data_IF_620485004376
#
_entry.id   IF_620485004376
#
_cell.length_a   1.000
_cell.length_b   1.000
_cell.length_c   1.000
_cell.angle_alpha   90.00
_cell.angle_beta   90.00
_cell.angle_gamma   90.00
#
_symmetry.space_group_name_H-M   'P 1'
#
loop_
_entity.id
_entity.type
_entity.pdbx_description
1 polymer ?
#
# COMPACT_ATOMS: atom_id res chain seq x y z
N UNK A 1 24.51 51.22 -33.36
CA UNK A 1 23.36 50.17 -33.90
C UNK A 1 23.75 49.17 -34.75
N UNK A 2 23.72 47.82 -34.11
CA UNK A 2 23.96 46.69 -34.28
C UNK A 2 23.33 45.51 -33.64
N UNK A 3 21.46 44.87 -34.14
CA UNK A 3 21.10 43.92 -33.36
C UNK A 3 21.80 42.56 -33.14
N UNK A 4 21.81 42.74 -31.92
CA UNK A 4 22.11 41.08 -31.72
C UNK A 4 20.62 40.26 -31.91
N UNK A 5 20.45 39.26 -32.67
CA UNK A 5 19.72 38.19 -32.97
C UNK A 5 19.55 37.09 -31.86
N UNK A 6 18.87 37.25 -30.48
CA UNK A 6 18.52 35.98 -29.90
C UNK A 6 17.79 34.85 -30.61
N UNK A 7 18.77 33.76 -30.58
CA UNK A 7 17.99 32.33 -31.24
C UNK A 7 16.86 31.69 -29.78
N UNK A 8 15.92 31.48 -30.38
CA UNK A 8 14.93 30.92 -29.54
C UNK A 8 15.31 29.59 -28.77
N UNK A 9 15.28 29.55 -27.27
CA UNK A 9 14.88 28.58 -26.41
C UNK A 9 13.87 27.98 -25.99
N UNK A 10 13.09 27.18 -27.30
CA UNK A 10 12.09 26.07 -27.26
C UNK A 10 12.66 25.39 -27.92
N UNK A 11 12.95 24.02 -27.47
CA UNK A 11 12.67 22.75 -27.69
C UNK A 11 13.07 21.29 -26.91
N UNK A 12 12.70 21.88 -26.04
CA UNK A 12 12.81 20.83 -24.99
C UNK A 12 11.75 20.28 -24.31
N UNK A 13 10.81 21.22 -24.41
CA UNK A 13 9.61 20.53 -23.40
C UNK A 13 8.41 19.65 -24.31
N UNK A 14 8.72 19.55 -25.75
CA UNK A 14 7.75 18.68 -25.95
C UNK A 14 7.79 17.32 -26.47
N UNK A 15 8.80 16.75 -25.69
CA UNK A 15 9.35 15.40 -25.58
C UNK A 15 8.76 14.44 -24.24
N UNK A 16 9.02 15.36 -23.14
CA UNK A 16 8.62 14.30 -22.01
C UNK A 16 6.80 14.56 -21.98
N UNK A 17 6.39 15.54 -22.67
CA UNK A 17 4.90 15.30 -22.62
C UNK A 17 4.13 13.77 -23.56
N UNK A 18 4.75 13.97 -24.75
CA UNK A 18 4.61 12.79 -25.59
C UNK A 18 5.32 11.42 -25.03
N UNK A 19 5.97 11.21 -24.13
CA UNK A 19 6.75 9.67 -23.49
C UNK A 19 5.68 9.73 -22.62
N UNK A 20 4.96 10.35 -21.63
CA UNK A 20 4.22 10.36 -20.36
C UNK A 20 2.93 9.32 -20.52
N UNK A 21 2.01 10.12 -21.89
CA UNK A 21 0.72 9.70 -22.47
C UNK A 21 0.70 8.47 -23.12
N UNK A 22 2.13 7.87 -23.56
CA UNK A 22 2.46 6.24 -24.13
C UNK A 22 2.17 5.18 -23.09
N UNK A 23 3.21 5.48 -22.01
CA UNK A 23 2.94 5.16 -20.72
C UNK A 23 1.41 4.40 -19.71
N UNK A 24 0.94 5.33 -20.04
CA UNK A 24 -0.47 5.25 -19.79
C UNK A 24 -1.44 4.42 -20.41
N UNK A 25 -1.18 5.04 -21.75
CA UNK A 25 -1.62 3.80 -23.37
C UNK A 25 -1.29 2.92 -22.97
N UNK A 26 -0.23 2.12 -22.75
CA UNK A 26 0.44 1.04 -22.50
C UNK A 26 -0.20 0.27 -21.10
N UNK A 27 -0.42 0.87 -20.29
CA UNK A 27 -1.15 0.71 -19.06
C UNK A 27 -2.66 -0.02 -18.63
N UNK A 28 -3.24 0.97 -19.91
CA UNK A 28 -4.58 0.50 -20.06
C UNK A 28 -4.44 -0.60 -20.91
N UNK A 29 -4.04 -0.81 -21.71
CA UNK A 29 -3.69 -2.11 -22.85
C UNK A 29 -3.11 -2.91 -21.74
N UNK A 30 -1.85 -2.75 -20.89
CA UNK A 30 -2.24 -3.98 -19.92
C UNK A 30 -2.97 -4.83 -19.25
N UNK A 31 -3.86 -3.96 -18.37
CA UNK A 31 -5.15 -4.03 -17.78
C UNK A 31 -6.13 -4.40 -18.70
N UNK A 32 -6.33 -4.26 -19.64
CA UNK A 32 -7.29 -4.96 -20.79
C UNK A 32 -7.33 -5.93 -21.03
N UNK A 33 -5.87 -6.36 -21.16
CA UNK A 33 -5.30 -7.78 -21.56
C UNK A 33 -5.18 -8.99 -20.39
N UNK A 34 -4.78 -8.43 -19.12
CA UNK A 34 -4.17 -9.28 -18.08
C UNK A 34 -5.70 -9.10 -16.88
N UNK A 35 -5.85 -8.00 -16.74
CA UNK A 35 -7.07 -7.95 -15.34
C UNK A 35 -7.95 -8.85 -15.03
N UNK A 36 -7.90 -9.66 -14.13
CA UNK A 36 -9.10 -10.80 -13.64
C UNK A 36 -10.25 -10.18 -13.68
N UNK A 37 -10.70 -8.95 -14.07
CA UNK A 37 -11.77 -8.98 -14.48
C UNK A 37 -12.24 -7.98 -15.23
N UNK A 38 -13.41 -7.83 -16.00
CA UNK A 38 -13.37 -6.80 -17.09
C UNK A 38 -14.27 -5.32 -16.18
N UNK A 39 -14.60 -5.74 -14.86
CA UNK A 39 -15.00 -4.48 -13.71
C UNK A 39 -13.65 -3.81 -13.82
N UNK A 40 -12.66 -4.48 -13.25
CA UNK A 40 -11.63 -3.76 -13.03
C UNK A 40 -10.73 -3.08 -14.50
N UNK A 41 -11.47 -3.31 -15.34
CA UNK A 41 -10.88 -2.79 -16.80
C UNK A 41 -11.93 -1.33 -17.39
N UNK A 42 -13.09 -0.83 -16.51
CA UNK A 42 -14.44 0.02 -17.06
C UNK A 42 -15.04 0.48 -15.77
N UNK A 43 -14.92 1.55 -15.40
CA UNK A 43 -15.73 2.34 -14.70
C UNK A 43 -14.63 3.57 -13.79
N UNK A 44 -15.43 4.66 -13.78
CA UNK A 44 -14.61 6.01 -13.10
C UNK A 44 -14.60 5.54 -11.68
N UNK A 45 -15.48 4.45 -11.00
CA UNK A 45 -15.24 3.76 -9.44
C UNK A 45 -14.21 3.06 -9.27
N UNK A 46 -13.85 2.58 -10.02
CA UNK A 46 -12.83 1.12 -10.14
C UNK A 46 -11.60 1.56 -9.73
N UNK A 47 -11.07 1.20 -8.28
CA UNK A 47 -9.66 1.65 -7.44
C UNK A 47 -8.36 1.82 -8.30
N UNK A 48 -8.49 1.02 -9.10
CA UNK A 48 -6.91 1.31 -9.89
C UNK A 48 -7.45 2.23 -10.77
N UNK A 49 -8.14 2.52 -11.80
CA UNK A 49 -7.95 3.61 -12.71
C UNK A 49 -8.34 4.80 -12.08
N UNK A 50 -8.38 4.86 -10.40
CA UNK A 50 -8.46 6.20 -9.70
C UNK A 50 -7.08 6.86 -9.80
N UNK A 51 -6.19 6.09 -9.91
CA UNK A 51 -4.42 6.45 -10.49
C UNK A 51 -4.19 6.81 -11.03
N UNK A 52 -5.49 6.37 -12.43
CA UNK A 52 -5.11 7.49 -13.96
C UNK A 52 -4.89 8.61 -13.81
N UNK A 53 -5.30 9.92 -12.68
CA UNK A 53 -5.18 11.08 -12.83
C UNK A 53 -3.73 11.41 -12.74
N UNK A 54 -2.83 10.21 -12.21
CA UNK A 54 -1.64 10.43 -12.73
C UNK A 54 -0.71 9.45 -13.78
N UNK A 55 -0.11 10.19 -14.41
CA UNK A 55 0.46 9.31 -15.58
C UNK A 55 1.39 8.99 -14.94
N UNK A 56 2.30 8.88 -14.54
CA UNK A 56 3.85 8.78 -13.46
C UNK A 56 3.28 7.61 -12.72
N UNK A 57 2.14 7.90 -11.74
CA UNK A 57 1.75 6.85 -10.45
C UNK A 57 1.20 5.90 -11.25
N UNK A 58 0.16 5.75 -12.02
CA UNK A 58 -0.33 4.61 -12.30
C UNK A 58 0.09 3.47 -12.70
N UNK A 59 1.04 3.68 -14.01
CA UNK A 59 1.99 2.57 -14.23
C UNK A 59 2.72 1.63 -13.10
N UNK A 60 2.94 2.52 -12.40
CA UNK A 60 4.13 1.99 -11.06
C UNK A 60 3.00 1.16 -10.06
N UNK A 61 1.83 1.63 -9.36
CA UNK A 61 0.84 1.06 -8.89
C UNK A 61 0.08 -0.25 -9.84
N UNK A 62 0.23 -0.22 -11.20
CA UNK A 62 -0.27 -1.21 -11.70
C UNK A 62 0.92 -2.18 -11.88
N UNK A 63 2.06 -1.84 -12.25
CA UNK A 63 3.57 -3.32 -11.52
C UNK A 63 3.37 -3.17 -10.64
N UNK A 64 2.96 -2.90 -9.50
CA UNK A 64 3.18 -3.58 -8.41
C UNK A 64 1.61 -4.33 -8.03
N UNK A 65 0.50 -3.70 -8.11
CA UNK A 65 -0.61 -4.95 -8.36
C UNK A 65 0.27 -5.94 -8.97
N UNK A 66 0.25 -6.30 -10.29
CA UNK A 66 0.33 -7.51 -11.26
C UNK A 66 1.36 -8.17 -10.66
N UNK A 67 2.51 -7.89 -10.24
CA UNK A 67 3.67 -8.51 -9.63
C UNK A 67 3.41 -9.37 -8.72
N UNK A 68 2.15 -8.72 -7.28
CA UNK A 68 1.52 -9.55 -6.47
C UNK A 68 0.62 -10.30 -6.84
N UNK A 69 -0.12 -10.10 -7.95
CA UNK A 69 -1.94 -10.65 -7.64
C UNK A 69 -1.45 -11.71 -9.24
N UNK A 70 -0.96 -11.26 -9.96
CA UNK A 70 -0.96 -12.25 -11.54
C UNK A 70 0.21 -12.82 -11.55
N UNK A 71 1.15 -12.58 -11.16
CA UNK A 71 2.59 -13.43 -10.73
C UNK A 71 2.67 -14.80 -10.12
N UNK A 72 2.65 -15.85 -10.35
CA UNK A 72 3.31 -17.30 -9.57
C UNK A 72 4.29 -16.71 -8.43
N UNK A 73 3.49 -17.05 -7.32
CA UNK A 73 4.35 -16.74 -6.06
C UNK A 73 4.26 -18.00 -5.20
N UNK A 74 4.30 -17.81 -3.92
CA UNK A 74 4.51 -18.73 -2.53
C UNK A 74 2.93 -18.83 -1.93
N UNK A 75 2.00 -18.11 -2.59
CA UNK A 75 0.97 -18.17 -2.81
C UNK A 75 0.19 -18.35 -4.05
N UNK A 76 -0.77 -19.08 -3.96
CA UNK A 76 -1.92 -19.06 -4.64
C UNK A 76 -2.73 -18.05 -5.37
N UNK A 77 -3.26 -17.81 -6.85
CA UNK A 77 -3.66 -16.88 -6.49
C UNK A 77 -5.16 -16.90 -6.42
N UNK A 78 -6.04 -17.79 -5.95
CA UNK A 78 -7.31 -18.26 -4.81
C UNK A 78 -6.99 -17.46 -3.93
N UNK A 79 -5.63 -17.77 -3.24
CA UNK A 79 -5.14 -16.95 -1.72
C UNK A 79 -4.81 -15.65 -2.07
N UNK A 80 -4.66 -15.21 -2.16
CA UNK A 80 -4.16 -14.04 -3.31
C UNK A 80 -5.73 -13.01 -2.79
N UNK A 81 -6.58 -13.92 -3.68
CA UNK A 81 -7.55 -13.23 -4.02
C UNK A 81 -8.43 -13.42 -2.68
N UNK A 82 -8.79 -13.78 -2.01
CA UNK A 82 -9.30 -14.78 -0.25
C UNK A 82 -8.95 -13.28 0.69
N UNK A 83 -7.73 -13.10 0.41
CA UNK A 83 -7.07 -12.18 1.20
C UNK A 83 -7.14 -11.21 1.02
N UNK A 84 -7.58 -10.73 -0.45
CA UNK A 84 -8.19 -9.22 -0.61
C UNK A 84 -9.35 -8.92 -0.33
N UNK A 85 -10.40 -9.86 -0.67
CA UNK A 85 -11.53 -10.15 0.11
C UNK A 85 -12.24 -9.24 1.32
N UNK A 86 -11.42 -10.34 1.93
CA UNK A 86 -11.16 -10.48 3.46
C UNK A 86 -10.42 -9.12 4.20
N UNK A 87 -10.02 -8.21 3.85
CA UNK A 87 -9.45 -6.69 3.34
C UNK A 87 -10.85 -6.07 2.76
N UNK A 88 -11.22 -6.09 1.96
CA UNK A 88 -12.16 -5.61 1.33
C UNK A 88 -13.51 -5.12 2.78
N UNK A 89 -13.98 -6.58 3.13
CA UNK A 89 -14.59 -6.93 3.81
C UNK A 89 -14.41 -6.65 5.43
N UNK A 90 -13.57 -5.96 5.59
CA UNK A 90 -13.18 -5.12 6.83
C UNK A 90 -13.87 -3.24 7.16
N UNK A 91 -13.49 -2.57 5.32
CA UNK A 91 -13.63 -1.58 4.83
C UNK A 91 -15.05 -1.17 4.86
N UNK A 92 -15.62 -2.03 4.51
CA UNK A 92 -17.09 -2.07 3.80
C UNK A 92 -18.19 -2.54 4.80
N UNK A 93 -17.69 -2.99 6.15
CA UNK A 93 -18.73 -3.42 7.43
C UNK A 93 -19.78 -5.06 6.91
N UNK A 94 -19.42 -5.44 5.77
CA UNK A 94 -19.77 -6.81 4.55
C UNK A 94 -18.84 -7.57 5.45
N UNK A 95 -19.76 -8.94 5.94
CA UNK A 95 -19.43 -9.96 6.48
C UNK A 95 -18.38 -10.78 5.64
N UNK A 96 -17.07 -11.13 6.31
CA UNK A 96 -16.70 -12.20 6.08
C UNK A 96 -17.34 -13.02 5.19
N UNK A 97 -17.45 -13.63 3.94
CA UNK A 97 -17.99 -14.63 3.50
C UNK A 97 -17.46 -15.95 4.50
N UNK A 98 -18.52 -16.87 5.31
CA UNK A 98 -17.87 -17.73 5.63
C UNK A 98 -17.35 -19.02 5.04
N UNK A 99 -16.35 -19.25 5.60
CA UNK A 99 -15.88 -20.38 4.02
C UNK A 99 -16.28 -21.77 4.05
N UNK A 100 -17.93 -21.74 3.93
CA UNK A 100 -19.00 -23.20 4.15
C UNK A 100 -19.39 -22.60 2.60
N UNK A 101 -19.32 -21.73 1.74
CA UNK A 101 -19.75 -22.47 0.18
C UNK A 101 -19.03 -22.89 -0.94
N UNK A 102 -17.97 -24.08 -0.52
CA UNK A 102 -17.16 -25.02 -1.08
C UNK A 102 -18.33 -26.20 -2.14
N UNK A 103 -19.24 -26.36 -1.45
CA UNK A 103 -20.59 -27.24 -1.83
C UNK A 103 -21.14 -27.55 -2.69
N UNK A 104 -20.58 -27.32 -4.02
CA UNK A 104 -21.41 -27.40 -5.41
C UNK A 104 -20.06 -27.09 -6.69
N UNK A 105 -18.96 -27.42 -6.18
CA UNK A 105 -17.50 -27.99 -7.61
C UNK A 105 -17.71 -29.07 -7.31
N UNK A 106 -17.83 -30.21 -8.24
CA UNK A 106 -17.20 -31.29 -8.32
C UNK A 106 -16.05 -31.62 -7.81
N UNK A 107 -16.08 -32.88 -6.76
CA UNK A 107 -14.73 -32.99 -5.88
C UNK A 107 -13.60 -33.19 -7.00
N UNK A 108 -12.99 -31.89 -7.30
CA UNK A 108 -11.41 -31.84 -7.03
C UNK A 108 -10.98 -32.11 -5.59
N UNK A 109 -10.09 -33.15 -5.07
CA UNK A 109 -9.41 -33.36 -3.76
C UNK A 109 -8.62 -32.39 -3.77
N UNK A 110 -9.01 -31.19 -2.66
CA UNK A 110 -8.08 -30.02 -3.02
C UNK A 110 -6.98 -30.76 -1.54
N UNK A 111 -5.84 -30.49 -2.05
CA UNK A 111 -4.38 -30.79 -1.37
C UNK A 111 -4.88 -30.39 -0.17
N UNK A 112 -4.64 -31.17 1.24
CA UNK A 112 -4.88 -31.07 1.95
C UNK A 112 -3.82 -29.68 2.67
N UNK A 113 -2.48 -30.24 2.07
CA UNK A 113 -1.52 -28.92 2.82
C UNK A 113 -1.84 -27.26 1.72
N UNK A 114 -2.36 -27.24 0.47
CA UNK A 114 -3.10 -26.43 0.10
C UNK A 114 -3.75 -25.82 0.71
N UNK A 115 -4.40 -26.17 1.41
CA UNK A 115 -5.65 -25.88 2.84
C UNK A 115 -5.08 -25.17 3.75
N UNK A 116 -4.11 -26.13 4.01
CA UNK A 116 -3.43 -25.62 5.21
C UNK A 116 -2.43 -23.82 5.14
N UNK A 117 -1.74 -23.98 3.89
CA UNK A 117 -1.00 -23.01 3.58
C UNK A 117 -2.11 -21.38 3.70
N UNK A 118 -3.34 -21.89 3.04
CA UNK A 118 -4.10 -20.53 2.42
C UNK A 118 -5.05 -20.33 3.62
N UNK A 119 -5.52 -21.60 4.94
CA UNK A 119 -6.03 -20.64 6.63
C UNK A 119 -5.11 -20.06 6.68
N UNK A 120 -3.54 -20.48 6.82
CA UNK A 120 -2.72 -20.03 7.94
C UNK A 120 -2.06 -18.44 7.06
N UNK A 121 -2.79 -18.44 5.89
CA UNK A 121 -2.25 -17.37 5.17
C UNK A 121 -3.23 -15.96 5.85
N UNK A 122 -4.75 -16.40 5.41
CA UNK A 122 -5.67 -15.62 6.05
C UNK A 122 -5.49 -15.77 7.52
N UNK A 123 -5.13 -16.33 8.04
CA UNK A 123 -5.18 -16.06 9.44
C UNK A 123 -3.95 -15.30 9.71
N UNK A 124 -3.29 -15.35 9.11
CA UNK A 124 -1.50 -14.06 9.19
C UNK A 124 -2.21 -12.80 8.62
N UNK A 125 -3.10 -12.73 7.59
CA UNK A 125 -3.69 -11.25 7.34
C UNK A 125 -4.60 -10.75 7.80
N UNK A 126 -5.19 -11.53 8.52
CA UNK A 126 -5.88 -11.02 9.74
C UNK A 126 -5.68 -10.15 10.94
N UNK A 127 -4.39 -10.84 11.42
CA UNK A 127 -3.81 -10.05 12.46
C UNK A 127 -2.70 -9.05 12.11
N UNK A 128 -2.22 -9.12 10.68
CA UNK A 128 -1.66 -7.52 9.95
C UNK A 128 -3.05 -6.61 10.07
N UNK A 129 -4.14 -7.08 9.96
CA UNK A 129 -5.33 -5.71 9.90
C UNK A 129 -5.62 -5.69 10.90
N UNK A 130 -6.08 -6.48 11.81
CA UNK A 130 -6.43 -5.85 13.52
C UNK A 130 -5.05 -5.20 14.55
N UNK A 131 -3.73 -5.33 14.16
CA UNK A 131 -2.38 -4.72 14.77
C UNK A 131 -2.28 -3.96 13.88
N UNK A 132 -2.96 -3.56 12.98
CA UNK A 132 -3.35 -2.34 12.60
C UNK A 132 -3.50 -0.73 14.05
N UNK A 133 -4.88 -1.29 14.38
CA UNK A 133 -5.65 -0.85 14.88
C UNK A 133 -4.90 -1.02 16.45
N UNK A 134 -3.47 -1.56 17.27
CA UNK A 134 -2.47 -1.21 18.06
C UNK A 134 -1.37 -0.63 17.77
N UNK A 135 -0.80 0.59 17.82
CA UNK A 135 0.19 1.13 17.07
C UNK A 135 1.34 1.13 17.90
N UNK A 136 1.41 0.45 19.52
CA UNK A 136 2.04 0.55 20.18
C UNK A 136 3.19 -0.56 20.50
N UNK A 137 3.00 -1.79 20.37
CA UNK A 137 3.39 -2.94 20.60
C UNK A 137 4.34 -3.71 19.99
N UNK A 138 5.87 -3.83 18.97
CA UNK A 138 6.38 -4.35 18.23
C UNK A 138 7.40 -5.46 19.31
N UNK A 139 6.50 -6.55 19.44
CA UNK A 139 7.47 -7.28 20.02
C UNK A 139 7.21 -8.81 19.86
N UNK A 140 6.29 -8.96 19.38
CA UNK A 140 5.60 -11.15 19.40
C UNK A 140 5.80 -11.22 17.78
N UNK A 141 6.22 -10.91 17.18
CA UNK A 141 6.08 -11.49 15.52
C UNK A 141 6.93 -12.27 15.24
N UNK A 142 7.85 -12.92 16.46
CA UNK A 142 8.81 -14.04 15.99
C UNK A 142 8.63 -15.22 16.24
N UNK A 143 7.37 -15.71 17.51
CA UNK A 143 7.62 -16.55 18.42
C UNK A 143 6.59 -17.57 18.23
N UNK A 144 5.79 -18.03 17.07
CA UNK A 144 4.95 -19.02 16.48
C UNK A 144 5.80 -19.84 15.89
N UNK A 145 6.70 -20.84 15.90
CA UNK A 145 7.67 -21.72 15.87
C UNK A 145 6.98 -22.94 14.84
N UNK A 146 5.41 -22.99 14.85
CA UNK A 146 4.56 -23.83 13.80
C UNK A 146 3.48 -23.53 12.56
N UNK A 147 4.19 -22.48 12.06
CA UNK A 147 3.56 -21.81 10.80
C UNK A 147 3.73 -22.57 9.42
N UNK A 148 3.03 -23.53 8.67
CA UNK A 148 2.93 -24.00 7.61
C UNK A 148 3.60 -22.65 6.44
N UNK A 149 3.24 -21.73 6.86
CA UNK A 149 2.99 -20.55 5.80
C UNK A 149 5.04 -20.03 5.62
N UNK A 150 5.27 -20.11 4.39
CA UNK A 150 7.04 -19.76 4.39
C UNK A 150 7.25 -18.29 4.74
N UNK A 151 8.31 -17.77 4.98
CA UNK A 151 8.76 -16.64 4.57
C UNK A 151 8.26 -15.60 3.64
N UNK A 152 8.41 -16.42 2.59
CA UNK A 152 7.72 -16.50 0.95
C UNK A 152 6.31 -15.84 1.09
N UNK A 153 5.45 -16.37 1.43
CA UNK A 153 4.28 -16.59 1.74
C UNK A 153 3.50 -15.43 2.75
N UNK A 154 4.27 -15.73 3.80
CA UNK A 154 3.91 -14.16 4.61
C UNK A 154 4.30 -13.14 3.78
N UNK A 155 5.12 -12.59 3.13
CA UNK A 155 5.62 -11.33 2.61
C UNK A 155 5.00 -11.30 1.28
N UNK A 156 4.29 -12.08 0.68
CA UNK A 156 3.34 -12.13 -0.22
C UNK A 156 1.85 -11.37 0.67
N UNK A 157 1.29 -12.35 1.47
CA UNK A 157 0.22 -11.76 2.33
C UNK A 157 0.42 -10.18 2.43
N UNK A 158 1.25 -10.35 3.59
CA UNK A 158 1.48 -8.43 3.50
C UNK A 158 1.52 -7.57 2.54
N UNK A 159 2.51 -8.15 1.38
CA UNK A 159 1.72 -6.90 0.45
C UNK A 159 0.53 -6.99 -0.44
N UNK A 160 -0.01 -8.01 -0.16
CA UNK A 160 -1.74 -7.96 -0.46
C UNK A 160 -2.54 -7.34 0.43
N UNK A 161 -2.12 -7.21 2.01
CA UNK A 161 -2.72 -6.53 3.01
C UNK A 161 -2.68 -5.34 2.56
N UNK A 162 -1.30 -4.76 1.89
CA UNK A 162 -0.45 -3.16 2.09
C UNK A 162 -1.56 -2.73 0.60
N UNK A 163 -1.50 -3.73 -0.42
CA UNK A 163 -2.10 -3.32 -1.45
C UNK A 163 -3.52 -2.97 -1.49
N UNK A 164 -4.45 -3.81 -0.60
CA UNK A 164 -6.24 -3.47 -1.05
C UNK A 164 -6.39 -2.29 0.47
N UNK A 165 -5.43 -2.30 1.73
CA UNK A 165 -6.12 -1.13 2.71
C UNK A 165 -5.51 -0.04 1.46
N UNK A 166 -4.74 0.12 0.53
CA UNK A 166 -4.82 1.78 0.16
C UNK A 166 -5.36 1.70 -0.74
N UNK A 167 -5.65 0.71 -1.94
CA UNK A 167 -6.75 0.79 -2.83
C UNK A 167 -8.68 1.32 -1.97
N UNK A 168 -8.86 0.31 -0.55
CA UNK A 168 -9.89 0.70 -0.17
C UNK A 168 -9.84 1.99 0.12
N UNK A 169 -8.88 2.27 0.95
CA UNK A 169 -8.75 3.69 1.81
C UNK A 169 -8.76 5.07 0.77
N UNK A 170 -8.54 5.00 -0.54
CA UNK A 170 -8.34 5.72 -1.28
C UNK A 170 -9.78 5.61 -2.45
N UNK A 171 -10.55 4.33 -2.29
CA UNK A 171 -11.89 4.87 -3.09
C UNK A 171 -12.99 4.90 -2.03
N UNK A 172 -12.92 4.65 -0.73
CA UNK A 172 -13.38 5.48 0.67
C UNK A 172 -13.35 6.92 0.35
N UNK A 173 -12.21 7.48 0.36
CA UNK A 173 -11.52 8.78 0.62
C UNK A 173 -12.40 9.32 -0.70
N UNK A 174 -12.42 8.90 -1.68
CA UNK A 174 -12.76 9.92 -3.01
C UNK A 174 -14.74 9.49 -3.29
N UNK A 175 -14.99 8.29 -3.27
CA UNK A 175 -16.37 8.16 -3.68
C UNK A 175 -17.10 7.63 -2.19
N UNK A 176 -17.04 7.85 -1.24
CA UNK A 176 -17.45 7.40 0.36
C UNK A 176 -17.54 5.82 0.10
N UNK A 177 -18.26 5.34 1.06
CA UNK A 177 -18.58 3.69 1.69
C UNK A 177 -19.40 2.73 0.93
N UNK A 178 -19.98 3.66 -0.28
CA UNK A 178 -21.11 3.21 -1.55
C UNK A 178 -19.99 2.78 -2.64
N UNK A 179 -18.68 3.69 -2.94
CA UNK A 179 -17.81 3.38 -3.77
C UNK A 179 -17.26 1.98 -3.31
N UNK A 180 -16.82 1.42 -2.52
CA UNK A 180 -16.26 -0.01 -2.17
C UNK A 180 -17.00 -0.98 -2.68
N UNK A 181 -18.79 -0.97 -2.28
CA UNK A 181 -19.76 -1.75 -2.78
C UNK A 181 -19.89 -1.43 -3.79
N UNK A 182 -19.87 -0.74 -4.60
CA UNK A 182 -20.12 -0.03 -6.29
C UNK A 182 -18.62 -0.80 -6.91
N UNK A 183 -17.79 -0.33 -6.20
CA UNK A 183 -16.67 -0.60 -7.14
C UNK A 183 -16.43 -2.19 -7.22
N UNK A 184 -16.58 -2.68 -7.01
CA UNK A 184 -16.08 -4.07 -6.15
C UNK A 184 -17.24 -5.26 -7.08
N UNK A 185 -18.63 -4.47 -6.78
CA UNK A 185 -19.95 -5.49 -7.49
C UNK A 185 -20.45 -4.88 -8.98
N UNK A 186 -20.04 -3.78 -9.37
CA UNK A 186 -20.26 -3.59 -10.31
C UNK A 186 -22.07 -3.11 -10.45
N UNK A 187 -22.45 -3.06 -9.31
CA UNK A 187 -24.03 -3.02 -9.37
C UNK A 187 -24.34 -1.24 -9.29
N UNK A 188 -25.25 -0.94 -10.18
CA UNK A 188 -25.62 0.23 -10.01
C UNK A 188 -26.36 0.63 -8.60
N UNK A 189 -26.48 1.79 -7.99
CA UNK A 189 -27.24 2.69 -6.26
C UNK A 189 -28.25 1.78 -6.20
N UNK A 190 -29.10 1.41 -7.10
CA UNK A 190 -30.94 0.81 -7.40
C UNK A 190 -30.79 -0.50 -6.99
N UNK A 191 -29.61 -1.36 -6.59
CA UNK A 191 -29.51 -2.69 -6.93
C UNK A 191 -29.57 -3.50 -5.61
N UNK A 192 -28.82 -2.67 -4.77
CA UNK A 192 -28.68 -3.11 -3.00
C UNK A 192 -29.71 -3.67 -2.63
N UNK A 193 -30.73 -4.03 -3.01
CA UNK A 193 -31.54 -4.91 -1.91
C UNK A 193 -31.31 -6.52 -1.62
N UNK A 194 -30.83 -7.14 -1.32
CA UNK A 194 -31.27 -8.53 -0.83
C UNK A 194 -30.26 -9.52 -0.93
N UNK A 195 -29.67 -9.85 0.30
CA UNK A 195 -28.99 -11.49 0.54
C UNK A 195 -28.91 -12.40 -0.48
N UNK A 196 -28.97 -12.19 -1.95
CA UNK A 196 -28.70 -13.08 -2.83
C UNK A 196 -27.51 -12.78 -4.01
N UNK A 197 -26.88 -11.73 -3.63
CA UNK A 197 -25.94 -10.86 -5.26
C UNK A 197 -24.68 -11.61 -5.07
N UNK A 198 -24.12 -11.41 -3.28
CA UNK A 198 -22.55 -12.09 -3.10
C UNK A 198 -22.42 -13.28 -3.41
N UNK A 199 -23.35 -14.11 -3.61
CA UNK A 199 -23.38 -16.07 -3.87
C UNK A 199 -23.01 -16.05 -5.53
N UNK A 200 -23.83 -15.06 -6.29
CA UNK A 200 -23.88 -14.80 -7.97
C UNK A 200 -22.60 -14.45 -8.27
N UNK A 201 -21.81 -13.01 -7.22
CA UNK A 201 -20.68 -12.29 -7.55
C UNK A 201 -19.75 -13.39 -8.04
N UNK A 202 -19.18 -14.09 -6.82
CA UNK A 202 -18.45 -14.96 -6.82
C UNK A 202 -18.41 -16.23 -7.73
N UNK A 203 -19.35 -16.81 -8.30
CA UNK A 203 -19.42 -17.78 -9.05
C UNK A 203 -19.61 -16.66 -11.28
N UNK A 204 -19.62 -15.65 -10.78
CA UNK A 204 -19.00 -15.08 -12.27
C UNK A 204 -18.02 -14.41 -12.38
N UNK A 205 -17.34 -14.02 -11.33
CA UNK A 205 -15.56 -14.14 -11.26
C UNK A 205 -14.60 -14.83 -11.37
N UNK A 206 -15.08 -16.35 -10.94
CA UNK A 206 -14.49 -17.59 -10.79
C UNK A 206 -14.76 -18.28 -12.23
N UNK A 207 -15.95 -17.81 -13.04
CA UNK A 207 -16.44 -18.50 -14.21
C UNK A 207 -15.70 -17.83 -15.73
N UNK A 208 -15.16 -16.61 -15.42
CA UNK A 208 -15.03 -16.20 -16.95
C UNK A 208 -13.08 -16.05 -16.86
N UNK A 209 -12.42 -16.45 -15.70
CA UNK A 209 -11.08 -16.10 -16.20
C UNK A 209 -10.60 -17.09 -16.65
N UNK A 210 -10.51 -16.96 -17.99
CA UNK A 210 -9.37 -17.60 -18.65
C UNK A 210 -7.73 -16.91 -18.29
N UNK A 211 -7.47 -18.14 -17.56
CA UNK A 211 -6.32 -17.97 -16.73
C UNK A 211 -5.30 -17.70 -17.54
N UNK A 212 -4.66 -16.65 -18.12
CA UNK A 212 -3.60 -16.29 -19.03
C UNK A 212 -2.35 -17.37 -18.42
N UNK A 213 -1.60 -17.56 -19.00
CA UNK A 213 -0.14 -18.73 -18.60
C UNK A 213 0.31 -17.92 -17.83
N UNK A 214 0.66 -18.70 -16.79
CA UNK A 214 1.27 -18.27 -15.52
C UNK A 214 1.78 -17.27 -15.72
N UNK A 215 2.33 -15.73 -15.85
CA UNK A 215 2.57 -14.75 -15.68
C UNK A 215 4.03 -14.76 -14.95
N UNK A 216 4.81 -14.48 -15.68
CA UNK A 216 6.76 -15.04 -15.29
C UNK A 216 6.79 -13.46 -14.35
N UNK A 217 7.74 -13.79 -13.32
CA UNK A 217 8.22 -12.30 -12.61
C UNK A 217 8.81 -11.27 -13.62
N UNK A 218 8.65 -9.80 -13.57
CA UNK A 218 9.03 -8.82 -14.01
C UNK A 218 8.53 -8.58 -15.82
N UNK A 219 6.95 -9.11 -15.85
CA UNK A 219 6.40 -9.02 -17.10
C UNK A 219 6.06 -7.40 -16.91
N UNK A 220 5.82 -6.61 -15.97
CA UNK A 220 5.43 -4.88 -15.75
C UNK A 220 6.75 -4.28 -16.17
N UNK A 221 7.98 -5.08 -16.16
CA UNK A 221 9.64 -4.29 -16.88
C UNK A 221 9.34 -3.35 -17.67
N UNK A 222 8.13 -3.44 -18.95
CA UNK A 222 8.68 -3.75 -19.97
C UNK A 222 7.77 -1.82 -20.43
N UNK A 223 7.60 -1.82 -19.18
CA UNK A 223 6.62 0.05 -18.98
C UNK A 223 7.35 0.72 -18.31
N UNK A 224 8.84 0.62 -18.38
CA UNK A 224 10.07 0.73 -17.54
C UNK A 224 11.10 0.94 -18.45
N UNK A 225 11.21 2.06 -19.03
CA UNK A 225 12.85 1.98 -19.80
C UNK A 225 13.77 1.14 -19.38
N UNK A 226 14.84 0.63 -19.61
CA UNK A 226 15.72 -0.07 -19.26
C UNK A 226 16.95 0.96 -17.97
N UNK A 227 16.83 2.22 -18.93
CA UNK A 227 18.05 2.99 -18.39
C UNK A 227 17.49 3.44 -16.55
N UNK A 228 16.27 3.47 -16.62
CA UNK A 228 15.74 3.27 -15.21
C UNK A 228 15.72 2.19 -14.41
N UNK A 229 16.46 0.90 -14.66
CA UNK A 229 16.53 0.08 -13.95
C UNK A 229 17.92 -0.05 -12.91
N UNK A 230 18.66 0.52 -13.36
CA UNK A 230 20.12 0.49 -12.50
C UNK A 230 19.62 1.91 -11.08
N UNK A 231 19.05 2.65 -11.20
CA UNK A 231 18.49 3.62 -10.69
C UNK A 231 17.35 3.48 -9.90
N UNK A 232 16.36 2.82 -10.47
CA UNK A 232 15.25 1.98 -9.36
C UNK A 232 15.82 1.07 -8.64
N UNK A 233 16.38 0.50 -8.31
CA UNK A 233 17.44 -0.15 -7.09
C UNK A 233 16.94 0.81 -5.94
N UNK A 234 15.56 1.80 -5.72
CA UNK A 234 15.56 2.83 -4.66
C UNK A 234 15.58 1.57 -3.19
N UNK A 235 16.91 2.03 -2.88
CA UNK A 235 17.09 1.22 -1.53
C UNK A 235 15.57 1.85 -0.29
N UNK A 236 14.76 0.29 -0.44
CA UNK A 236 13.72 0.41 0.60
C UNK A 236 13.87 0.55 1.78
N UNK A 237 13.31 1.74 2.36
CA UNK A 237 13.06 1.72 3.43
C UNK A 237 13.71 0.55 4.67
N UNK A 238 13.95 0.29 5.53
CA UNK A 238 14.36 -0.92 6.76
C UNK A 238 13.25 -1.73 6.95
N UNK A 239 12.11 -1.58 6.77
CA UNK A 239 11.30 -1.67 7.16
C UNK A 239 10.01 -2.26 6.24
N UNK A 240 10.48 -1.87 5.14
CA UNK A 240 9.85 -2.78 3.97
C UNK A 240 10.87 -3.49 2.86
N UNK A 241 11.95 -3.47 3.16
CA UNK A 241 12.71 -5.12 3.02
C UNK A 241 12.27 -6.11 2.75
N UNK A 242 11.79 -6.44 3.54
CA UNK A 242 11.20 -7.83 3.27
C UNK A 242 10.21 -8.64 2.27
N UNK A 243 9.79 -7.37 1.48
CA UNK A 243 9.08 -7.31 0.35
C UNK A 243 9.99 -8.13 -0.63
N UNK A 244 11.24 -8.39 -0.50
CA UNK A 244 12.31 -9.28 -1.09
C UNK A 244 12.03 -10.67 -1.04
N UNK A 245 11.05 -10.78 0.08
CA UNK A 245 10.99 -11.95 0.15
C UNK A 245 10.15 -13.32 -0.53
N UNK A 246 9.07 -11.90 -1.34
CA UNK A 246 7.93 -12.14 -2.12
C UNK A 246 8.33 -12.29 -3.56
N UNK A 247 9.98 -11.83 -4.19
CA UNK A 247 10.44 -11.94 -5.02
C UNK A 247 10.95 -10.67 -5.29
N UNK A 248 12.04 -10.49 -6.12
CA UNK A 248 13.08 -9.41 -6.46
C UNK A 248 11.88 -8.57 -7.23
N UNK A 249 11.31 -8.93 -8.37
CA UNK A 249 10.42 -7.32 -9.07
C UNK A 249 8.78 -7.28 -8.06
N UNK A 250 8.52 -8.04 -7.29
CA UNK A 250 7.69 -7.15 -6.18
C UNK A 250 8.25 -6.31 -5.87
N UNK A 251 9.67 -6.67 -4.66
CA UNK A 251 10.38 -5.13 -4.37
C UNK A 251 10.91 -4.12 -5.08
N UNK A 252 11.21 -4.68 -6.27
CA UNK A 252 11.42 -3.31 -7.54
C UNK A 252 10.01 -2.58 -7.36
N UNK A 253 9.07 -3.37 -8.05
CA UNK A 253 7.91 -2.22 -7.54
C UNK A 253 7.50 -2.06 -7.05
N UNK A 254 7.56 -2.31 -5.30
CA UNK A 254 7.62 -1.62 -4.80
C UNK A 254 8.14 -0.66 -4.19
N UNK A 255 9.33 -0.20 -4.57
CA UNK A 255 10.72 0.41 -4.39
C UNK A 255 10.43 1.83 -5.60
N UNK A 256 9.76 1.21 -6.55
CA UNK A 256 8.80 2.74 -7.69
C UNK A 256 7.74 3.19 -6.95
N UNK A 257 7.13 2.34 -6.22
CA UNK A 257 5.95 3.42 -5.66
C UNK A 257 6.34 4.12 -4.10
N UNK A 258 7.40 3.65 -3.81
CA UNK A 258 7.98 4.54 -2.57
C UNK A 258 9.22 6.04 -3.02
N UNK A 259 9.59 5.83 -4.27
CA UNK A 259 10.43 7.02 -5.08
C UNK A 259 9.44 8.17 -5.66
N UNK A 260 8.11 7.13 -6.01
CA UNK A 260 7.02 8.40 -6.89
C UNK A 260 6.65 8.80 -5.56
N UNK A 261 6.41 8.36 -3.60
CA UNK A 261 5.99 8.90 -3.71
C UNK A 261 6.56 10.32 -2.26
N UNK A 262 7.80 9.80 -2.23
CA UNK A 262 9.21 10.71 -2.11
C UNK A 262 9.15 12.04 -2.78
N UNK A 263 9.24 11.84 -3.77
CA UNK A 263 9.82 12.46 -5.38
C UNK A 263 8.54 13.62 -5.39
N UNK A 264 7.11 12.79 -5.01
CA UNK A 264 6.01 13.96 -4.90
C UNK A 264 5.67 14.70 -4.09
N UNK A 265 6.37 14.05 -2.65
CA UNK A 265 6.18 15.05 -1.39
C UNK A 265 7.31 16.51 -1.87
N UNK A 266 8.44 15.73 -2.11
CA UNK A 266 9.57 16.94 -2.66
C UNK A 266 8.67 17.63 -3.89
N UNK A 267 8.36 17.78 -4.99
CA UNK A 267 7.32 18.46 -5.54
C UNK A 267 6.65 19.08 -5.08
N UNK A 268 5.52 18.73 -4.17
CA UNK A 268 4.15 19.53 -3.34
C UNK A 268 4.84 20.63 -2.60
N UNK A 269 6.41 20.45 -1.21
CA UNK A 269 6.76 21.54 -1.27
C UNK A 269 7.44 22.18 -1.69
N UNK A 270 8.56 22.36 -2.93
CA UNK A 270 8.81 22.97 -3.95
C UNK A 270 7.81 24.06 -4.77
N UNK A 271 6.90 23.33 -4.72
CA UNK A 271 6.01 24.83 -5.22
C UNK A 271 4.61 25.07 -4.14
N UNK A 272 5.28 25.11 -3.09
CA UNK A 272 4.36 25.47 -2.01
C UNK A 272 3.14 25.16 -1.32
N UNK A 273 2.56 24.51 -2.01
CA UNK A 273 1.27 23.76 -2.09
C UNK A 273 1.51 22.78 -0.43
N UNK A 274 2.59 21.99 0.36
CA UNK A 274 2.79 21.55 0.99
C UNK A 274 3.91 22.23 1.48
N UNK A 275 3.64 22.64 3.33
CA UNK A 275 4.40 23.16 4.11
C UNK A 275 5.19 22.35 5.22
N UNK A 276 6.02 22.58 5.39
CA UNK A 276 7.00 21.65 6.86
C UNK A 276 5.92 21.52 8.16
N UNK A 277 5.02 22.99 7.73
CA UNK A 277 4.11 22.41 9.08
C UNK A 277 3.03 22.24 9.07
N UNK A 278 2.47 22.22 7.97
CA UNK A 278 1.06 20.64 7.19
C UNK A 278 1.86 19.42 7.90
N UNK A 279 3.09 18.94 6.84
CA UNK A 279 3.91 17.65 7.41
C UNK A 279 4.00 17.50 8.80
N UNK A 280 4.26 18.28 9.69
CA UNK A 280 4.24 18.01 11.14
C UNK A 280 3.01 17.85 11.78
N UNK A 281 1.69 18.56 11.40
CA UNK A 281 0.45 18.33 11.98
C UNK A 281 0.46 16.85 11.46
N UNK A 282 0.84 16.60 10.11
CA UNK A 282 0.05 15.06 9.60
C UNK A 282 1.13 14.30 10.28
N UNK A 283 2.00 14.05 10.59
CA UNK A 283 2.74 13.07 11.03
C UNK A 283 2.41 13.19 12.61
N UNK A 284 2.12 14.25 13.22
CA UNK A 284 2.07 13.80 14.47
C UNK A 284 1.23 12.83 15.43
N UNK A 285 2.02 11.78 15.78
CA UNK A 285 1.08 11.15 16.33
C UNK A 285 0.06 11.11 17.48
N UNK A 286 0.35 12.43 17.91
CA UNK A 286 -1.04 12.85 18.79
C UNK A 286 -2.44 13.05 18.11
N UNK A 287 -2.04 13.34 17.25
CA UNK A 287 -3.80 13.81 16.44
C UNK A 287 -4.31 12.56 16.38
N UNK A 288 -3.63 10.64 15.78
CA UNK A 288 -4.55 10.03 16.51
C UNK A 288 -5.76 9.82 17.29
N UNK A 289 -6.53 9.65 16.77
CA UNK A 289 -8.19 10.17 17.56
C UNK A 289 -8.17 9.08 18.39
N UNK A 290 -8.91 8.91 19.67
CA UNK A 290 -9.34 7.85 20.50
C UNK A 290 -10.95 7.36 19.68
N UNK A 291 -10.96 6.34 19.41
CA UNK A 291 -12.41 5.84 18.19
C UNK A 291 -13.40 5.94 19.65
N UNK A 292 -14.87 6.09 18.94
CA UNK A 292 -14.83 6.64 17.72
C UNK A 292 -15.31 8.34 18.31
N UNK A 293 -15.10 9.29 17.00
CA UNK A 293 -14.85 10.41 16.91
C UNK A 293 -15.31 11.03 15.94
N UNK A 294 -16.34 12.27 16.67
CA UNK A 294 -16.84 12.81 14.95
C UNK A 294 -15.59 14.04 14.60
N UNK A 295 -15.07 13.94 13.42
CA UNK A 295 -14.27 14.73 12.53
C UNK A 295 -14.07 16.40 13.56
N UNK A 296 -15.19 16.77 13.96
CA UNK A 296 -15.71 18.46 14.01
C UNK A 296 -14.83 18.35 15.42
N UNK A 297 -14.87 17.37 16.64
CA UNK A 297 -13.95 17.64 18.12
C UNK A 297 -12.60 16.80 17.91
N UNK A 298 -12.23 16.83 16.96
CA UNK A 298 -10.90 16.23 16.72
C UNK A 298 -9.88 16.36 17.31
N UNK A 299 -8.71 15.75 17.93
CA UNK A 299 -7.56 16.65 19.02
C UNK A 299 -6.83 17.60 17.79
N UNK A 300 -6.80 17.22 16.23
CA UNK A 300 -6.23 18.41 15.42
C UNK A 300 -6.89 19.30 14.94
N UNK A 301 -7.89 19.63 15.16
CA UNK A 301 -8.86 20.69 14.99
C UNK A 301 -8.55 22.05 15.20
N UNK A 302 -7.68 21.90 16.60
CA UNK A 302 -7.38 22.74 17.19
C UNK A 302 -5.55 23.41 16.80
N UNK A 303 -5.05 22.72 15.93
CA UNK A 303 -4.01 22.61 15.48
C UNK A 303 -4.35 23.10 13.99
N UNK A 304 -5.26 23.16 13.36
CA UNK A 304 -5.68 23.37 11.75
C UNK A 304 -5.39 25.04 12.02
N UNK A 305 -6.40 25.44 13.20
CA UNK A 305 -6.30 26.53 13.68
C UNK A 305 -4.47 27.49 13.77
N UNK A 306 -3.44 27.05 13.74
CA UNK A 306 -2.21 27.49 13.97
C UNK A 306 -1.62 27.88 12.73
N UNK A 307 -2.47 26.91 11.34
CA UNK A 307 -2.05 27.23 9.91
C UNK A 307 -2.57 28.39 9.40
N UNK A 308 -1.72 29.29 8.76
CA UNK A 308 -1.93 30.29 8.07
C UNK A 308 -2.49 30.18 7.04
N UNK A 309 -3.89 30.50 6.69
CA UNK A 309 -4.37 31.00 5.44
C UNK A 309 -5.37 29.46 5.19
N UNK A 310 -6.57 29.84 4.45
CA UNK A 310 -7.93 28.74 4.51
C UNK A 310 -7.14 27.86 3.93
N UNK A 311 -6.41 27.64 2.54
CA UNK A 311 -6.21 26.46 1.88
C UNK A 311 -5.44 25.50 2.66
N UNK A 312 -4.43 25.70 3.71
CA UNK A 312 -3.22 25.29 4.53
C UNK A 312 -4.38 24.37 5.18
N UNK A 313 -5.52 25.29 6.27
CA UNK A 313 -6.27 24.46 6.97
C UNK A 313 -6.79 23.46 6.39
N UNK A 314 -7.60 23.59 4.86
CA UNK A 314 -8.50 22.73 4.37
C UNK A 314 -7.51 21.55 3.73
N UNK A 315 -6.50 22.31 3.02
CA UNK A 315 -5.55 20.98 2.84
C UNK A 315 -5.73 19.76 4.21
N UNK A 316 -4.95 20.75 4.80
CA UNK A 316 -4.56 19.72 6.22
C UNK A 316 -5.26 18.39 6.57
N UNK A 317 -6.96 19.28 6.47
CA UNK A 317 -8.23 18.90 7.61
C UNK A 317 -8.39 17.75 6.31
N UNK A 318 -8.12 17.88 4.92
CA UNK A 318 -8.74 16.95 3.94
C UNK A 318 -7.93 15.71 4.09
N UNK A 319 -6.53 15.84 4.14
CA UNK A 319 -5.31 15.05 4.38
C UNK A 319 -6.32 14.25 6.04
N UNK A 320 -5.77 14.97 7.05
CA UNK A 320 -6.13 14.14 8.03
C UNK A 320 -7.48 13.15 8.10
N UNK A 321 -8.83 13.83 7.37
CA UNK A 321 -9.77 12.98 7.08
C UNK A 321 -9.62 11.69 6.28
N UNK A 322 -8.45 11.84 5.23
CA UNK A 322 -7.81 10.21 4.90
C UNK A 322 -7.84 9.59 5.56
N UNK A 323 -6.39 9.87 6.61
CA UNK A 323 -6.10 9.12 7.33
C UNK A 323 -7.56 8.30 8.43
N UNK A 324 -8.20 9.18 8.73
CA UNK A 324 -8.77 8.73 10.11
C UNK A 324 -10.58 8.59 10.24
N UNK A 325 -10.46 9.30 9.11
CA UNK A 325 -12.29 9.14 8.45
C UNK A 325 -12.76 8.99 6.93
N UNK A 326 -11.87 8.35 6.09
CA UNK A 326 -11.80 8.49 5.04
C UNK A 326 -13.56 8.60 4.44
N UNK A 327 -14.48 7.90 5.04
CA UNK A 327 -15.48 7.84 4.28
C UNK A 327 -16.41 9.59 4.43
N UNK A 328 -15.81 10.30 5.46
CA UNK A 328 -16.28 11.20 5.28
C UNK A 328 -15.77 12.55 4.46
N UNK A 329 -14.46 12.29 3.78
CA UNK A 329 -13.91 13.07 2.57
C UNK A 329 -15.02 13.55 1.65
N UNK A 330 -15.50 12.99 0.94
CA UNK A 330 -16.36 13.47 -0.12
C UNK A 330 -17.39 14.41 0.49
N UNK A 331 -17.71 14.13 1.64
CA UNK A 331 -19.07 15.62 1.89
C UNK A 331 -18.68 16.66 2.50
N UNK A 332 -16.91 16.29 3.15
CA UNK A 332 -16.23 17.69 3.66
C UNK A 332 -16.06 18.83 3.02
N UNK A 333 -16.62 20.14 3.91
CA UNK A 333 -16.26 21.89 3.58
C UNK A 333 -14.65 21.51 2.44
N UNK A 334 -13.46 21.18 3.49
CA UNK A 334 -12.32 21.17 3.07
C UNK A 334 -12.25 20.93 1.64
N UNK A 335 -12.13 19.06 1.86
CA UNK A 335 -12.30 18.55 0.17
C UNK A 335 -12.88 19.54 -1.01
N UNK A 336 -14.44 20.13 -0.49
CA UNK A 336 -14.70 20.78 -1.23
C UNK A 336 -14.08 21.96 -2.19
N UNK A 337 -13.27 22.95 -1.18
CA UNK A 337 -12.59 24.13 -1.19
C UNK A 337 -11.34 23.81 -1.70
N UNK A 338 -10.99 22.81 -1.31
CA UNK A 338 -9.84 21.95 -1.62
C UNK A 338 -9.48 21.98 -3.51
N UNK A 339 -10.76 21.24 -3.88
CA UNK A 339 -10.99 20.49 -5.34
C UNK A 339 -11.28 22.23 -6.22
N UNK A 340 -11.92 22.77 -5.65
CA UNK A 340 -12.39 24.17 -6.08
C UNK A 340 -10.65 25.40 -6.12
N UNK A 341 -9.57 24.68 -5.13
CA UNK A 341 -8.40 25.84 -5.16
C UNK A 341 -7.43 24.66 -6.38
N UNK A 342 -6.95 23.55 -6.42
CA UNK A 342 -6.13 23.07 -6.69
C UNK A 342 -6.82 22.13 -8.07
N UNK A 343 -8.01 21.88 -8.13
CA UNK A 343 -8.42 21.37 -8.98
C UNK A 343 -8.34 19.83 -8.97
N UNK A 344 -9.92 19.05 -9.49
CA UNK A 344 -10.14 17.88 -8.99
C UNK A 344 -8.91 16.61 -9.26
N UNK A 345 -7.94 16.74 -10.04
CA UNK A 345 -7.25 15.57 -10.96
C UNK A 345 -6.07 16.21 -9.70
N UNK A 346 -5.91 17.22 -8.93
CA UNK A 346 -4.50 17.32 -8.40
C UNK A 346 -4.87 16.86 -6.81
N UNK A 347 -6.15 17.30 -6.78
CA UNK A 347 -6.60 17.08 -4.82
C UNK A 347 -6.79 15.20 -4.58
N UNK A 348 -7.59 14.58 -6.16
CA UNK A 348 -7.67 13.25 -6.09
C UNK A 348 -6.00 12.65 -5.91
N UNK A 349 -5.20 13.59 -6.75
CA UNK A 349 -3.21 12.64 -6.67
C UNK A 349 -2.96 12.94 -4.80
N UNK A 350 -3.26 14.01 -3.92
CA UNK A 350 -3.00 14.52 -2.96
C UNK A 350 -3.32 13.41 -2.23
N UNK A 351 -4.89 13.14 -2.15
CA UNK A 351 -5.47 11.93 -1.59
C UNK A 351 -4.77 10.49 -1.70
N UNK A 352 -4.55 10.17 -3.06
CA UNK A 352 -3.82 9.27 -3.10
C UNK A 352 -2.12 8.82 -2.54
N UNK A 353 -1.93 10.35 -2.87
CA UNK A 353 -0.12 10.59 -2.33
C UNK A 353 -0.12 9.94 -0.73
N UNK A 354 -1.47 10.38 0.28
CA UNK A 354 -1.18 10.53 1.51
C UNK A 354 -1.34 9.28 1.85
N UNK A 355 -2.41 8.54 1.07
CA UNK A 355 -3.03 7.36 1.35
C UNK A 355 -1.56 6.12 1.12
N UNK A 356 -0.95 6.19 0.30
CA UNK A 356 0.26 5.25 -0.11
C UNK A 356 1.20 5.83 0.62
N UNK A 357 1.39 6.71 1.52
CA UNK A 357 2.04 7.34 2.28
C UNK A 357 1.79 6.80 3.97
N UNK A 358 0.98 7.14 4.50
CA UNK A 358 0.27 5.48 5.64
C UNK A 358 0.63 4.62 5.43
N UNK A 359 -0.30 3.88 4.01
CA UNK A 359 -0.13 2.57 3.74
C UNK A 359 1.76 1.93 4.15
N UNK A 360 2.34 2.79 3.49
CA UNK A 360 3.99 2.47 3.15
C UNK A 360 4.31 2.58 4.68
N UNK A 361 4.30 3.47 5.84
CA UNK A 361 4.67 3.69 6.62
C UNK A 361 4.46 2.55 7.82
N UNK A 362 2.81 2.49 7.10
CA UNK A 362 2.15 1.70 8.53
C UNK A 362 2.71 0.01 7.98
N UNK A 363 3.44 -0.15 7.29
CA UNK A 363 3.24 -1.58 6.24
C UNK A 363 4.04 -2.82 7.54
N UNK A 364 3.06 -3.58 7.89
CA UNK A 364 3.29 -4.65 8.76
C UNK A 364 3.67 -5.76 8.06
N UNK A 365 4.59 -6.70 8.88
CA UNK A 365 4.66 -8.16 7.95
C UNK A 365 6.79 -8.04 7.56
N UNK A 366 6.76 -6.83 6.87
CA UNK A 366 7.45 -6.40 5.66
C UNK A 366 8.80 -6.47 6.78
N UNK A 367 9.01 -6.37 8.00
CA UNK A 367 10.53 -6.08 8.75
C UNK A 367 11.56 -7.53 8.19
N UNK A 368 12.67 -6.86 7.75
CA UNK A 368 13.83 -7.55 8.11
C UNK A 368 14.19 -8.28 9.51
N UNK A 369 14.43 -9.77 9.88
CA UNK A 369 14.97 -9.46 10.85
C UNK A 369 16.33 -9.45 11.30
N UNK A 370 16.97 -8.28 12.16
CA UNK A 370 18.20 -7.90 12.50
C UNK A 370 19.22 -8.83 12.79
N UNK A 371 19.57 -9.61 11.83
CA UNK A 371 20.83 -10.55 12.00
C UNK A 371 21.15 -10.01 13.71
N UNK A 372 20.69 -10.72 14.78
CA UNK A 372 21.81 -10.30 16.11
C UNK A 372 23.60 -10.72 15.69
N UNK A 373 24.06 -9.80 15.40
CA UNK A 373 25.47 -9.47 15.06
C UNK A 373 26.11 -10.46 16.68
N UNK A 374 26.17 -11.68 17.11
CA UNK A 374 26.33 -12.61 17.85
C UNK A 374 28.45 -12.15 17.92
N UNK A 375 28.54 -11.22 18.97
CA UNK A 375 29.45 -10.78 19.19
C UNK A 375 30.52 -11.95 19.53
N UNK A 376 32.11 -11.32 18.63
CA UNK A 376 32.70 -12.83 19.44
C UNK A 376 33.15 -12.68 20.73
N UNK A 377 33.25 -13.87 21.26
CA UNK A 377 33.01 -14.58 22.42
C UNK A 377 34.88 -14.69 21.98
N UNK A 378 35.75 -13.60 22.60
CA UNK A 378 36.95 -13.85 23.39
C UNK A 378 36.77 -15.01 23.70
N UNK A 379 37.76 -16.09 23.41
CA UNK A 379 38.19 -17.09 25.03
C UNK A 379 38.95 -16.49 25.00
N UNK A 380 39.15 -15.90 25.88
CA UNK A 380 40.14 -15.29 27.30
C UNK A 380 40.57 -16.45 27.94
N UNK A 381 41.79 -16.84 27.68
CA UNK A 381 42.81 -18.09 28.32
C UNK A 381 42.68 -17.48 29.66
N UNK A 382 41.89 -17.59 30.48
CA UNK A 382 42.57 -17.81 32.37
C UNK A 382 43.21 -18.91 32.77
N UNK A 383 44.79 -18.65 31.95
CA UNK A 383 45.53 -19.44 32.81
C UNK A 383 45.94 -19.02 34.17
N UNK A 384 45.36 -19.96 34.82
CA UNK A 384 46.11 -20.10 36.70
C UNK A 384 47.23 -19.56 36.90
N UNK A 385 47.03 -18.41 37.76
CA UNK A 385 48.68 -18.68 38.04
C UNK A 385 48.68 -18.64 39.39
N UNK A 386 49.01 -19.48 40.13
CA UNK A 386 49.36 -19.67 41.46
C UNK A 386 49.93 -18.86 42.31
N UNK A 387 49.41 -18.24 43.78
CA UNK A 387 49.44 -17.31 44.59
C UNK A 387 51.20 -17.79 44.60
N UNK A 388 51.78 -16.40 45.11
CA UNK A 388 53.18 -16.37 46.13
C UNK A 388 52.61 -14.43 46.76
N UNK A 389 52.26 -14.83 47.63
CA UNK A 389 52.15 -13.45 48.69
C UNK A 389 53.26 -14.45 49.96
N UNK A 390 54.40 -13.00 50.10
CA UNK A 390 54.79 -13.33 51.84
C UNK A 390 55.45 -12.20 51.63
N UNK A 391 55.96 -11.36 52.68
CA UNK A 391 55.26 -11.57 54.16
C UNK A 391 55.20 -9.69 54.65
N UNK A 392 54.33 -9.70 55.91
CA UNK A 392 54.45 -8.78 56.14
C UNK A 392 54.57 -8.77 57.90
N UNK A 393 55.35 -8.83 58.58
CA UNK A 393 55.76 -8.87 60.62
C UNK A 393 54.75 -7.07 60.36
N UNK A 394 53.84 -7.22 61.44
CA UNK A 394 54.01 -6.79 63.19
C UNK A 394 54.67 -5.53 62.90
N UNK A 395 53.44 -4.92 63.55
CA UNK A 395 54.10 -4.49 65.31
C UNK A 395 52.47 -3.44 65.87
N UNK A 396 51.94 -4.13 66.54
CA UNK A 396 51.15 -3.59 67.40
C UNK A 396 50.50 -4.27 68.56
#
# INVERSE_FOLDING_TARGET
MTARTSAPLHAHESSSSRTMSKKCSQTIKSIKKFSPSPAMAKGATNPLTLHAVNDDLFPRLWSFLAEIMLVEGSLFPSTKEAISWMVNSKYSGAATPSSNNSSNKKNKIVDPFEMAIHAEALRYAERLLNDQDELGSSSNWQNNQTSCLSRSGRAEAALVVLLFSHLNRTTTALHGEQGISTAMANVSPSQCDGSSSSKNMLKRMISKSQQPKSLKAGFTSPLFSSTSSAANRGTLPEHLRGSAFAGDDCAIALGRLVAWVDSYEEQLLAKGVLTSEILQILNDDSNVPMAPFAPETAPWSKKLQTLDGTHAQDLTHALLLVSYAPESVPDSAAWASLNQTIGNDNATAMVIWWSLRLTLQGAQGLHTPRRSSNSSHNSGSTRRSIGQRQPRRSYY
#
